data_IF_631322811372
#
_entry.id   IF_631322811372
#
_cell.length_a   1.000
_cell.length_b   1.000
_cell.length_c   1.000
_cell.angle_alpha   90.00
_cell.angle_beta   90.00
_cell.angle_gamma   90.00
#
_symmetry.space_group_name_H-M   'P 1'
#
loop_
_entity.id
_entity.type
_entity.pdbx_description
1 polymer ?
#
# COMPACT_ATOMS: atom_id res chain seq x y z
N UNK A 1 0.38 -14.38 -9.36
CA UNK A 1 -0.81 -13.99 -9.44
C UNK A 1 -1.62 -12.57 -9.07
N UNK A 2 -0.90 -11.80 -8.03
CA UNK A 2 -1.56 -10.98 -7.31
C UNK A 2 -0.67 -9.38 -8.07
N UNK A 3 0.65 -10.03 -8.66
CA UNK A 3 1.06 -8.66 -9.61
C UNK A 3 0.56 -8.15 -10.54
N UNK A 4 -0.43 -9.33 -11.70
CA UNK A 4 -1.10 -9.05 -12.15
C UNK A 4 -2.46 -8.05 -12.15
N UNK A 5 -2.88 -8.82 -11.17
CA UNK A 5 -4.39 -8.22 -10.68
C UNK A 5 -4.25 -7.09 -9.91
N UNK A 6 -2.75 -6.50 -9.29
CA UNK A 6 -2.96 -5.06 -9.35
C UNK A 6 -2.26 -4.20 -10.86
N UNK A 7 -1.70 -4.68 -11.13
CA UNK A 7 -1.40 -3.72 -12.66
C UNK A 7 -3.02 -3.87 -13.35
N UNK A 8 -3.78 -4.61 -13.45
CA UNK A 8 -5.28 -4.90 -13.97
C UNK A 8 -6.04 -3.51 -13.34
N UNK A 9 -5.69 -3.87 -11.68
CA UNK A 9 -6.80 -2.33 -10.88
C UNK A 9 -5.96 -1.21 -11.46
N UNK A 10 -4.65 -0.81 -11.41
CA UNK A 10 -4.06 0.17 -11.71
C UNK A 10 -4.51 1.01 -13.09
N UNK A 11 -4.74 -0.28 -14.13
CA UNK A 11 -5.40 0.42 -15.44
C UNK A 11 -6.93 1.31 -14.86
N UNK A 12 -7.94 0.22 -14.22
CA UNK A 12 -8.80 0.66 -13.83
C UNK A 12 -8.56 1.85 -13.12
N UNK A 13 -8.02 2.03 -12.55
CA UNK A 13 -7.74 3.34 -11.38
C UNK A 13 -7.50 4.46 -12.27
N UNK A 14 -6.69 4.24 -13.26
CA UNK A 14 -6.29 5.42 -14.05
C UNK A 14 -7.18 5.63 -14.75
N UNK A 15 -8.45 5.27 -15.47
CA UNK A 15 -9.34 5.25 -16.16
C UNK A 15 -10.21 6.24 -15.16
N UNK A 16 -10.85 5.71 -13.76
CA UNK A 16 -11.70 6.62 -12.97
C UNK A 16 -10.71 8.08 -12.22
N UNK A 17 -9.71 8.06 -12.34
CA UNK A 17 -9.15 8.62 -11.47
C UNK A 17 -7.73 9.12 -12.07
N UNK A 18 -7.63 9.98 -13.56
CA UNK A 18 -6.93 10.38 -14.22
C UNK A 18 -5.83 11.81 -13.45
N UNK A 19 -6.05 12.32 -12.83
CA UNK A 19 -5.11 12.98 -11.99
C UNK A 19 -4.54 12.28 -11.06
N UNK A 20 -4.37 10.98 -11.04
CA UNK A 20 -2.91 10.22 -10.30
C UNK A 20 -1.93 10.29 -11.59
N UNK A 21 -0.93 10.07 -10.90
CA UNK A 21 0.49 9.81 -11.92
C UNK A 21 1.05 8.40 -12.43
N UNK A 22 0.55 8.01 -13.28
CA UNK A 22 0.98 6.21 -13.08
C UNK A 22 2.74 5.91 -13.06
N UNK A 23 3.26 5.32 -12.20
CA UNK A 23 4.41 5.13 -12.08
C UNK A 23 4.87 3.22 -12.17
N UNK A 24 5.78 3.53 -13.43
CA UNK A 24 6.08 1.79 -13.91
C UNK A 24 7.25 1.39 -13.32
N UNK A 25 7.97 2.11 -13.36
CA UNK A 25 9.36 2.34 -12.35
C UNK A 25 9.56 3.17 -10.97
N UNK A 26 10.81 3.01 -10.83
CA UNK A 26 10.90 3.66 -9.33
C UNK A 26 11.51 4.87 -9.75
N UNK A 27 11.69 5.37 -11.11
CA UNK A 27 12.75 6.77 -11.35
C UNK A 27 10.83 7.27 -11.07
N UNK A 28 10.16 6.98 -11.72
CA UNK A 28 8.81 7.76 -12.03
C UNK A 28 8.33 8.34 -10.36
N UNK A 29 8.47 7.79 -9.25
CA UNK A 29 7.90 8.62 -8.08
C UNK A 29 8.75 9.52 -7.73
N UNK A 30 9.59 10.00 -8.26
CA UNK A 30 10.53 10.76 -8.30
C UNK A 30 10.15 11.89 -8.65
N UNK A 31 9.30 11.91 -9.79
CA UNK A 31 8.85 13.04 -11.07
C UNK A 31 7.61 13.37 -10.40
N UNK A 32 6.69 11.80 -10.05
CA UNK A 32 5.20 12.45 -8.87
C UNK A 32 5.29 12.77 -8.02
N UNK A 33 6.56 13.56 -7.78
CA UNK A 33 6.78 14.45 -6.37
C UNK A 33 5.51 15.21 -6.19
N UNK A 34 5.07 15.23 -5.20
CA UNK A 34 3.94 16.60 -4.83
C UNK A 34 2.58 15.76 -4.99
N UNK A 35 2.39 14.47 -5.72
CA UNK A 35 1.09 14.58 -6.48
C UNK A 35 0.96 13.07 -6.19
N UNK A 36 -0.05 12.54 -5.91
CA UNK A 36 -1.07 11.56 -5.76
C UNK A 36 -0.51 10.58 -7.15
N UNK A 37 0.79 9.48 -6.53
CA UNK A 37 1.26 8.40 -7.52
C UNK A 37 0.32 7.30 -7.79
N UNK A 38 0.02 6.53 -9.07
CA UNK A 38 -0.65 5.11 -9.04
C UNK A 38 0.17 4.17 -9.71
N UNK A 39 0.83 3.08 -8.99
CA UNK A 39 1.37 2.30 -9.05
C UNK A 39 0.92 1.12 -10.13
N UNK A 40 1.74 0.78 -11.37
CA UNK A 40 1.81 -0.18 -12.07
C UNK A 40 3.54 -1.10 -11.94
N UNK A 41 2.73 -2.79 -11.24
CA UNK A 41 4.02 -3.37 -10.67
C UNK A 41 4.46 -4.40 -11.65
N UNK A 42 3.79 -4.45 -12.37
CA UNK A 42 4.30 -6.01 -13.91
C UNK A 42 5.73 -5.55 -14.16
N UNK A 43 6.55 -4.26 -14.69
CA UNK A 43 7.29 -3.86 -14.98
C UNK A 43 8.43 -4.16 -14.16
N UNK A 44 8.37 -3.72 -12.97
CA UNK A 44 9.40 -4.00 -11.80
C UNK A 44 9.07 -5.56 -10.76
N UNK A 45 8.38 -6.42 -10.88
CA UNK A 45 7.63 -7.92 -10.62
C UNK A 45 7.64 -8.79 -10.48
N UNK A 46 7.50 -9.10 -12.13
CA UNK A 46 7.70 -10.00 -13.32
C UNK A 46 8.74 -10.33 -13.19
N UNK A 47 9.06 -11.47 -12.97
CA UNK A 47 10.72 -12.10 -12.67
C UNK A 47 11.12 -11.48 -11.86
N UNK A 48 11.00 -11.30 -11.07
CA UNK A 48 11.99 -10.49 -9.51
C UNK A 48 12.25 -11.44 -8.73
N UNK A 49 13.86 -11.40 -8.68
CA UNK A 49 14.59 -12.57 -7.67
C UNK A 49 13.78 -12.64 -6.23
N UNK A 50 13.50 -11.09 -5.89
CA UNK A 50 13.03 -11.00 -4.50
C UNK A 50 11.71 -11.37 -4.21
N UNK A 51 10.68 -11.53 -5.31
CA UNK A 51 9.21 -11.64 -4.79
C UNK A 51 9.34 -13.04 -5.52
N UNK A 52 8.49 -13.92 -4.43
CA UNK A 52 7.98 -15.18 -4.82
C UNK A 52 6.64 -15.01 -5.72
N UNK A 53 6.55 -15.73 -6.57
CA UNK A 53 5.41 -15.79 -7.47
C UNK A 53 4.17 -17.03 -7.17
N UNK A 54 3.71 -16.77 -5.73
CA UNK A 54 2.93 -17.72 -5.27
C UNK A 54 1.65 -16.92 -4.48
N UNK A 55 0.85 -17.33 -4.16
CA UNK A 55 0.19 -17.21 -3.33
C UNK A 55 -0.04 -16.44 -1.75
N UNK A 56 1.32 -16.95 -1.25
CA UNK A 56 1.16 -16.08 0.12
C UNK A 56 1.98 -14.40 -0.20
N UNK A 57 1.90 -13.80 -1.37
CA UNK A 57 2.62 -12.61 -1.60
C UNK A 57 1.60 -12.02 -2.46
N UNK A 58 0.88 -11.29 -1.36
CA UNK A 58 -0.51 -10.13 -2.02
C UNK A 58 0.15 -8.83 -1.89
N UNK A 59 -0.67 -8.19 -2.54
CA UNK A 59 -0.70 -6.60 -2.69
C UNK A 59 0.05 -5.68 -1.12
N UNK A 60 -0.17 -6.64 -0.24
CA UNK A 60 0.34 -6.02 1.23
C UNK A 60 1.81 -6.32 1.29
N UNK A 61 2.49 -7.39 0.92
CA UNK A 61 3.56 -7.39 0.82
C UNK A 61 4.34 -6.81 -0.71
N UNK A 62 3.35 -6.23 -1.82
CA UNK A 62 4.26 -5.68 -2.64
C UNK A 62 4.43 -4.19 -2.03
N UNK A 63 3.16 -3.76 -1.77
CA UNK A 63 3.31 -2.12 -1.33
C UNK A 63 4.55 -2.57 -0.14
N UNK A 64 4.31 -3.14 0.40
CA UNK A 64 5.97 -3.11 1.77
C UNK A 64 7.27 -3.27 1.04
N UNK A 65 7.24 -3.86 -0.21
CA UNK A 65 8.06 -4.09 -0.67
C UNK A 65 8.76 -2.60 -1.16
N UNK A 66 7.39 -2.14 -2.04
CA UNK A 66 7.85 -0.42 -2.80
C UNK A 66 8.19 0.53 -1.60
N UNK A 67 7.28 0.16 -0.51
CA UNK A 67 7.88 1.31 0.21
C UNK A 67 9.05 1.40 0.80
N UNK A 68 9.76 0.41 0.84
CA UNK A 68 11.08 0.10 1.19
C UNK A 68 12.14 0.56 0.16
N UNK A 69 11.88 0.29 -1.12
CA UNK A 69 12.28 0.68 -1.98
C UNK A 69 12.51 2.50 -2.20
N UNK A 70 11.50 3.00 -1.86
CA UNK A 70 11.32 4.49 -1.62
C UNK A 70 11.25 5.16 -0.42
N UNK A 71 12.20 4.29 0.93
CA UNK A 71 12.70 4.81 1.77
C UNK A 71 11.58 5.72 2.28
N UNK A 72 10.42 5.17 2.13
CA UNK A 72 8.99 5.67 2.70
C UNK A 72 8.92 5.63 4.02
N UNK A 73 8.50 6.85 4.84
CA UNK A 73 8.27 6.75 6.15
C UNK A 73 7.00 6.26 6.83
N UNK A 74 5.89 6.41 6.22
CA UNK A 74 4.88 5.11 6.81
C UNK A 74 4.50 4.94 5.31
N UNK A 75 3.77 3.52 5.57
CA UNK A 75 3.20 2.90 5.18
C UNK A 75 1.72 2.17 5.59
N UNK A 76 1.14 2.54 5.15
CA UNK A 76 -0.21 2.54 5.31
C UNK A 76 -1.47 1.48 4.33
N UNK A 77 -1.73 0.46 5.22
CA UNK A 77 -2.90 -0.66 4.69
C UNK A 77 -4.04 -0.08 5.09
N UNK A 78 -4.85 0.00 3.72
CA UNK A 78 -6.39 -0.03 4.12
C UNK A 78 -7.05 -1.45 3.44
N UNK A 79 -7.72 -1.47 4.58
CA UNK A 79 -8.89 -2.66 4.77
C UNK A 79 -9.82 -2.47 3.77
N UNK A 80 -10.79 -3.67 3.46
CA UNK A 80 -12.31 -3.12 3.10
C UNK A 80 -12.73 -3.42 4.28
N UNK A 81 -14.65 -2.67 4.30
CA UNK A 81 -15.15 -2.29 5.11
C UNK A 81 -15.45 -3.81 5.42
N UNK A 82 -15.75 -3.96 7.22
CA UNK A 82 -16.10 -4.46 8.23
C UNK A 82 -14.81 -5.52 8.13
N UNK A 83 -13.69 -5.71 7.38
CA UNK A 83 -12.42 -6.41 7.41
C UNK A 83 -12.12 -6.40 9.14
N UNK A 84 -11.70 -7.17 10.03
CA UNK A 84 -11.28 -7.05 11.38
C UNK A 84 -10.29 -6.81 11.54
N UNK A 85 -10.17 -5.26 11.15
CA UNK A 85 -8.63 -3.96 11.39
C UNK A 85 -9.58 -3.72 13.06
N UNK A 86 -9.42 -4.54 13.82
CA UNK A 86 -9.81 -3.89 15.43
C UNK A 86 -8.51 -2.98 15.41
N UNK A 87 -8.78 -1.87 16.09
CA UNK A 87 -7.67 -0.76 16.80
C UNK A 87 -6.07 -1.99 17.52
N UNK A 88 -4.80 -1.37 17.18
CA UNK A 88 -4.05 -2.52 17.27
C UNK A 88 -3.99 -2.48 18.89
N UNK A 89 -4.38 -3.67 19.62
CA UNK A 89 -4.38 -4.14 20.89
C UNK A 89 -2.85 -4.00 21.31
N UNK A 90 -2.42 -3.18 22.35
CA UNK A 90 -1.15 -2.99 22.99
C UNK A 90 -0.03 -5.27 22.70
N UNK A 91 0.42 -4.61 21.98
CA UNK A 91 1.37 -5.85 21.85
C UNK A 91 1.15 -7.31 20.68
N UNK A 92 0.20 -6.49 19.33
CA UNK A 92 0.01 -7.06 18.49
C UNK A 92 1.20 -7.19 17.78
N UNK A 93 1.58 -8.42 17.28
CA UNK A 93 2.86 -8.86 16.15
C UNK A 93 2.45 -8.76 14.36
N UNK A 94 3.09 -8.27 14.14
CA UNK A 94 3.09 -8.72 12.32
C UNK A 94 2.74 -10.14 12.33
N UNK A 95 3.06 -10.96 12.55
CA UNK A 95 2.82 -12.44 12.83
C UNK A 95 1.21 -12.70 13.11
N UNK A 96 0.44 -11.63 14.10
CA UNK A 96 -0.74 -11.90 14.42
C UNK A 96 -1.48 -11.44 13.36
N UNK A 97 -1.26 -10.55 12.57
CA UNK A 97 -1.74 -9.95 11.54
C UNK A 97 -2.03 -11.09 10.73
N UNK A 98 -0.68 -11.10 10.21
CA UNK A 98 -0.47 -11.90 9.21
C UNK A 98 -1.63 -13.56 9.57
N UNK A 99 -1.44 -14.32 10.56
CA UNK A 99 -1.93 -15.28 11.28
C UNK A 99 -3.59 -14.93 11.41
N UNK A 100 -4.78 -14.13 11.43
CA UNK A 100 -5.43 -13.53 11.39
C UNK A 100 -6.09 -13.46 9.94
N UNK A 101 -5.11 -13.33 9.01
CA UNK A 101 -5.72 -13.49 7.37
C UNK A 101 -5.84 -11.84 7.69
N UNK A 102 -5.71 -11.04 8.02
CA UNK A 102 -5.77 -8.99 7.97
C UNK A 102 -4.48 -8.85 7.00
N UNK A 103 -3.05 -9.66 6.97
CA UNK A 103 -2.11 -9.22 5.68
C UNK A 103 -1.73 -10.16 5.20
N UNK A 104 -1.69 -10.62 3.98
CA UNK A 104 -0.67 -11.49 3.26
C UNK A 104 -0.02 -12.57 4.61
N UNK A 105 0.34 -13.89 4.17
CA UNK A 105 1.48 -14.96 4.62
C UNK A 105 3.13 -14.68 4.64
N UNK A 106 3.44 -13.48 3.58
CA UNK A 106 5.06 -13.04 3.56
C UNK A 106 4.73 -11.31 4.04
N UNK A 107 3.81 -11.28 4.69
CA UNK A 107 3.85 -9.88 5.01
C UNK A 107 4.88 -9.31 5.99
N UNK A 108 5.14 -10.18 7.32
CA UNK A 108 6.01 -10.24 8.37
C UNK A 108 7.52 -10.17 7.93
N UNK A 109 8.02 -10.94 6.53
CA UNK A 109 9.09 -11.10 6.03
C UNK A 109 9.56 -9.63 5.23
N UNK A 110 8.74 -9.14 4.51
CA UNK A 110 9.13 -7.76 3.52
C UNK A 110 8.66 -6.75 4.72
N UNK A 111 7.75 -6.44 6.12
CA UNK A 111 7.63 -5.36 6.68
C UNK A 111 9.17 -5.48 7.74
N UNK A 112 9.84 -6.91 8.20
CA UNK A 112 11.18 -6.92 8.31
C UNK A 112 12.21 -5.97 7.99
N UNK A 113 12.03 -5.67 6.64
CA UNK A 113 13.40 -5.03 5.91
C UNK A 113 12.23 -3.25 5.92
N UNK A 114 11.38 -3.44 6.25
CA UNK A 114 10.71 -1.62 5.64
C UNK A 114 11.41 -1.14 7.42
N UNK A 115 11.75 0.06 7.40
CA UNK A 115 12.38 1.21 8.71
C UNK A 115 11.01 2.17 8.88
N UNK A 116 10.13 2.12 7.83
CA UNK A 116 8.81 3.17 8.37
C UNK A 116 7.99 2.57 9.22
N UNK A 117 7.20 3.71 9.63
CA UNK A 117 5.69 2.43 10.70
C UNK A 117 4.68 2.42 9.53
N UNK A 118 4.41 1.35 10.16
CA UNK A 118 3.07 0.53 9.47
C UNK A 118 2.14 0.67 9.98
N UNK A 119 0.94 1.06 9.25
CA UNK A 119 -0.27 1.23 9.79
C UNK A 119 -1.15 0.57 8.80
N UNK A 120 -2.35 0.45 9.78
CA UNK A 120 -3.75 -0.25 8.70
C UNK A 120 -4.75 0.20 9.78
N UNK A 121 -5.94 0.51 8.55
CA UNK A 121 -6.74 1.40 8.30
C UNK A 121 -8.21 0.64 8.01
N UNK A 122 -9.55 0.48 8.02
CA UNK A 122 -10.55 0.24 7.77
C UNK A 122 -10.57 0.96 6.76
N UNK A 123 -11.66 1.41 5.72
CA UNK A 123 -12.05 1.62 4.26
C UNK A 123 -13.32 2.89 4.86
N UNK A 124 -13.91 2.01 6.05
CA UNK A 124 -15.25 2.51 6.60
C UNK A 124 -15.10 3.48 7.77
N UNK A 125 -13.69 3.84 8.32
CA UNK A 125 -13.28 4.33 9.06
C UNK A 125 -12.69 5.61 8.75
N UNK A 126 -13.57 6.50 8.58
CA UNK A 126 -13.15 7.69 8.02
C UNK A 126 -12.31 8.35 8.86
N UNK A 127 -12.75 8.71 10.00
CA UNK A 127 -12.16 9.76 10.71
C UNK A 127 -10.46 9.24 10.97
N UNK A 128 -10.36 8.02 10.82
CA UNK A 128 -8.98 7.43 10.86
C UNK A 128 -8.04 7.68 9.50
N UNK A 129 -8.85 7.93 8.63
CA UNK A 129 -8.37 7.94 7.29
C UNK A 129 -8.26 9.13 6.46
N UNK A 130 -9.22 10.61 7.30
CA UNK A 130 -8.68 12.03 7.17
C UNK A 130 -7.41 11.98 8.07
N UNK A 131 -7.69 11.93 9.47
CA UNK A 131 -6.00 11.89 10.40
C UNK A 131 -4.80 11.47 9.17
N UNK A 132 -5.18 10.46 8.85
CA UNK A 132 -3.66 9.77 8.06
C UNK A 132 -3.46 10.35 6.33
N UNK A 133 -4.75 11.31 5.75
CA UNK A 133 -4.48 11.46 4.52
C UNK A 133 -5.76 12.89 4.83
N UNK A 134 -4.91 13.89 5.55
CA UNK A 134 -5.75 14.80 5.17
C UNK A 134 -6.39 15.55 4.29
N UNK A 135 -7.56 15.85 4.04
CA UNK A 135 -8.04 16.67 2.51
C UNK A 135 -7.34 17.89 2.51
N UNK A 136 -6.53 18.46 1.24
CA UNK A 136 -5.69 19.36 1.17
C UNK A 136 -6.84 20.52 1.65
N UNK A 137 -6.66 21.31 2.71
CA UNK A 137 -7.51 22.33 2.93
C UNK A 137 -7.10 23.26 2.19
N UNK A 138 -8.58 23.61 1.44
CA UNK A 138 -8.35 24.91 0.42
C UNK A 138 -8.65 25.65 0.94
N UNK A 139 -7.57 27.12 1.22
CA UNK A 139 -7.48 28.18 1.38
C UNK A 139 -8.34 28.88 0.80
N UNK A 140 -9.62 29.07 1.78
CA UNK A 140 -10.32 30.16 1.83
C UNK A 140 -9.75 31.18 1.39
N UNK A 141 -9.87 31.77 0.30
CA UNK A 141 -9.61 33.23 -0.49
C UNK A 141 -11.03 34.10 0.41
N UNK A 142 -10.52 34.45 1.33
CA UNK A 142 -10.66 35.88 2.36
C UNK A 142 -9.92 36.67 2.89
#
# INVERSE_FOLDING_TARGET
MAILAMEQMAHALADCAPALVPCRALDDFETASGRAALWFPATLLLGAADINENWDVTSDSLACWLATRLAAPNLTLVKAAGAPVRTPVRGDSLADWSARGVVDRAFPAFAARFRGIIRLVAADDAPALDQLFPSPRTASAA
#
